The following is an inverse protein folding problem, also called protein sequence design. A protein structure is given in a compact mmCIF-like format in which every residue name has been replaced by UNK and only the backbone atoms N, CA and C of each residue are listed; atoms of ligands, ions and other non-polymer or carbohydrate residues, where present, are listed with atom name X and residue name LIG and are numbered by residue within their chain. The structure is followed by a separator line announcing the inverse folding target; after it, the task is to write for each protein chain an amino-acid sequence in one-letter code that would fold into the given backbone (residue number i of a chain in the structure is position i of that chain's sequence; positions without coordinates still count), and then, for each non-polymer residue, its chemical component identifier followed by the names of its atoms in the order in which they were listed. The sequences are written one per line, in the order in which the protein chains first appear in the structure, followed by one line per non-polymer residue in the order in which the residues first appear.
data_IF_406693933036
#
_entry.id   IF_406693933036
#
_cell.length_a   1.000
_cell.length_b   1.000
_cell.length_c   1.000
_cell.angle_alpha   90.00
_cell.angle_beta   90.00
_cell.angle_gamma   90.00
#
_symmetry.space_group_name_H-M   'P 1'
#
loop_
_entity.id
_entity.type
_entity.pdbx_description
1 polymer ?
#
# COMPACT_ATOMS: atom_id res chain seq x y z
N UNK A 1 -36.40 -4.81 9.00
CA UNK A 1 -36.50 -5.49 7.54
C UNK A 1 -35.49 -6.46 7.24
N UNK A 2 -35.87 -7.65 7.97
CA UNK A 2 -34.86 -8.73 7.70
C UNK A 2 -34.07 -9.37 6.65
N UNK A 3 -33.99 -8.22 5.68
CA UNK A 3 -33.45 -8.56 4.54
C UNK A 3 -33.64 -9.86 3.75
N UNK A 4 -34.72 -9.89 4.03
CA UNK A 4 -35.88 -10.98 3.33
C UNK A 4 -36.49 -10.74 1.45
N UNK A 5 -35.20 -10.03 0.75
CA UNK A 5 -34.99 -10.38 -0.69
C UNK A 5 -34.61 -10.85 -1.55
N UNK A 6 -33.86 -12.09 -0.58
CA UNK A 6 -33.79 -13.31 -1.05
C UNK A 6 -32.27 -13.56 -1.88
N UNK A 7 -31.55 -11.79 -2.28
CA UNK A 7 -30.80 -11.59 -3.15
C UNK A 7 -29.28 -11.31 -1.98
N UNK A 8 -28.75 -12.48 -2.10
CA UNK A 8 -27.34 -12.66 -1.63
C UNK A 8 -26.22 -11.48 -1.79
N UNK A 9 -25.34 -11.67 -1.61
CA UNK A 9 -23.97 -10.56 -1.57
C UNK A 9 -22.55 -11.23 -1.78
N UNK A 10 -21.75 -10.64 -2.32
CA UNK A 10 -20.71 -11.30 -2.83
C UNK A 10 -19.70 -9.63 -2.59
N UNK A 11 -18.70 -9.96 -1.89
CA UNK A 11 -17.85 -9.17 -1.37
C UNK A 11 -16.19 -9.95 -2.05
N UNK A 12 -15.25 -8.99 -2.75
CA UNK A 12 -13.94 -9.58 -3.13
C UNK A 12 -13.29 -8.48 -2.30
N UNK A 13 -12.40 -9.66 -1.20
CA UNK A 13 -11.03 -7.96 -0.93
C UNK A 13 -9.61 -8.79 -0.76
N UNK A 14 -8.48 -8.10 -1.41
CA UNK A 14 -7.63 -8.13 -1.22
C UNK A 14 -6.13 -8.41 -0.71
N UNK A 15 -5.92 -9.17 0.20
CA UNK A 15 -4.96 -8.84 1.22
C UNK A 15 -3.33 -9.41 0.72
N UNK A 16 -2.53 -8.86 1.46
CA UNK A 16 -0.98 -9.80 1.95
C UNK A 16 -1.33 -10.30 3.00
N UNK A 17 -1.40 -11.54 2.86
CA UNK A 17 -1.49 -12.36 4.40
C UNK A 17 -0.27 -13.47 4.07
N UNK A 18 0.22 -13.41 5.59
CA UNK A 18 1.44 -13.98 5.95
C UNK A 18 1.28 -15.29 7.11
N UNK A 19 2.67 -16.45 7.04
CA UNK A 19 1.55 -17.24 7.90
C UNK A 19 1.78 -17.27 9.19
N UNK A 20 0.37 -17.62 9.25
CA UNK A 20 0.11 -17.00 10.98
C UNK A 20 -1.26 -16.13 11.01
N UNK A 21 -1.56 -15.76 9.97
CA UNK A 21 -2.38 -14.77 9.44
C UNK A 21 -4.08 -15.42 9.63
N UNK A 22 -5.13 -14.99 10.51
CA UNK A 22 -5.89 -16.04 10.61
C UNK A 22 -7.04 -14.94 9.71
N UNK A 23 -7.57 -15.51 8.78
CA UNK A 23 -9.32 -14.78 8.13
C UNK A 23 -10.16 -15.39 8.58
N UNK A 24 -11.76 -14.56 8.45
CA UNK A 24 -12.47 -14.95 9.55
C UNK A 24 -13.76 -14.12 8.69
N UNK A 25 -15.21 -14.83 8.52
CA UNK A 25 -16.20 -14.25 8.36
C UNK A 25 -17.15 -13.82 9.35
N UNK A 26 -16.84 -12.56 9.86
CA UNK A 26 -17.96 -12.11 10.59
C UNK A 26 -19.41 -11.21 10.44
N UNK A 27 -20.84 -11.84 11.29
CA UNK A 27 -21.69 -11.30 10.64
C UNK A 27 -21.87 -10.23 11.87
N UNK A 28 -22.98 -9.20 11.81
CA UNK A 28 -23.14 -8.32 12.74
C UNK A 28 -25.01 -9.29 13.13
N UNK A 29 -25.31 -9.01 14.18
CA UNK A 29 -26.67 -9.29 14.51
C UNK A 29 -27.57 -8.29 14.33
N UNK A 30 -27.08 -7.55 13.69
CA UNK A 30 -27.99 -5.72 13.58
C UNK A 30 -28.12 -5.58 12.06
N UNK A 31 -29.13 -5.92 11.58
CA UNK A 31 -29.55 -5.57 10.24
C UNK A 31 -29.74 -3.79 10.17
N UNK A 32 -29.55 -3.44 8.56
CA UNK A 32 -29.16 -1.89 8.51
C UNK A 32 -30.25 -0.62 9.13
N UNK A 33 -31.66 -1.81 9.83
CA UNK A 33 -32.51 -0.96 10.14
C UNK A 33 -32.12 -0.56 11.81
N UNK A 34 -30.83 -1.12 12.12
CA UNK A 34 -30.49 -1.31 13.74
C UNK A 34 -31.44 -2.36 14.37
N UNK A 35 -32.41 -3.48 13.76
CA UNK A 35 -32.34 -4.07 14.76
C UNK A 35 -32.23 -5.63 14.98
N UNK A 36 -32.29 -6.06 15.88
CA UNK A 36 -31.38 -7.27 16.82
C UNK A 36 -32.24 -8.64 16.31
N UNK A 37 -34.19 -8.38 16.52
CA UNK A 37 -34.53 -9.31 16.80
C UNK A 37 -35.42 -9.81 15.59
N UNK A 38 -34.56 -9.61 14.24
CA UNK A 38 -35.67 -9.73 13.16
C UNK A 38 -34.61 -11.02 12.53
N UNK A 39 -34.00 -11.41 12.84
CA UNK A 39 -33.36 -12.58 12.00
C UNK A 39 -32.47 -12.11 11.06
N UNK A 40 -31.84 -11.08 10.95
CA UNK A 40 -31.12 -10.61 9.91
C UNK A 40 -29.76 -11.45 9.98
N UNK A 41 -29.21 -11.71 11.15
CA UNK A 41 -27.93 -13.14 11.48
C UNK A 41 -28.01 -14.49 10.46
N UNK A 42 -29.84 -14.57 10.34
CA UNK A 42 -29.57 -16.13 9.83
C UNK A 42 -29.24 -16.57 8.49
N UNK A 43 -28.14 -15.48 7.90
CA UNK A 43 -27.90 -15.71 6.80
C UNK A 43 -26.64 -16.50 6.41
N UNK A 44 -27.16 -17.49 5.35
CA UNK A 44 -26.06 -18.65 4.38
C UNK A 44 -24.69 -17.91 4.56
N UNK A 45 -23.49 -17.87 5.07
CA UNK A 45 -21.86 -17.98 4.72
C UNK A 45 -21.53 -18.26 3.63
N UNK A 46 -20.14 -18.07 3.06
CA UNK A 46 -19.54 -18.79 2.76
C UNK A 46 -17.74 -18.00 2.42
N UNK A 47 -16.82 -18.38 2.77
CA UNK A 47 -15.41 -17.92 2.01
C UNK A 47 -14.96 -19.07 1.06
N UNK A 48 -14.71 -18.28 -0.04
CA UNK A 48 -13.33 -18.26 -0.93
C UNK A 48 -12.26 -18.01 -0.85
N UNK A 49 -10.80 -18.49 -0.53
CA UNK A 49 -10.10 -18.09 -0.71
C UNK A 49 -9.34 -18.22 -1.73
N UNK A 50 -8.38 -17.66 -2.62
CA UNK A 50 -8.17 -17.59 -4.26
C UNK A 50 -6.46 -16.80 -4.13
N UNK A 51 -5.88 -17.80 -4.62
CA UNK A 51 -4.25 -17.07 -4.67
C UNK A 51 -4.10 -16.24 -5.96
N UNK A 52 -5.21 -16.08 -6.70
CA UNK A 52 -5.09 -15.51 -8.61
C UNK A 52 -5.34 -14.18 -7.85
N UNK A 53 -4.62 -12.95 -8.02
CA UNK A 53 -5.34 -11.77 -8.34
C UNK A 53 -4.86 -10.81 -9.38
N UNK A 54 -6.13 -10.35 -9.98
CA UNK A 54 -6.42 -9.96 -11.24
C UNK A 54 -5.10 -8.84 -11.21
N UNK A 55 -4.92 -8.21 -12.46
CA UNK A 55 -3.91 -6.86 -12.73
C UNK A 55 -5.21 -5.87 -12.46
N UNK A 56 -4.47 -4.98 -11.42
CA UNK A 56 -5.59 -3.55 -11.10
C UNK A 56 -6.44 -3.91 -9.92
N UNK A 57 -6.48 -4.86 -9.10
CA UNK A 57 -7.46 -5.21 -8.43
C UNK A 57 -7.60 -3.94 -7.78
N UNK A 58 -9.19 -3.92 -7.09
CA UNK A 58 -9.44 -3.10 -6.49
C UNK A 58 -10.17 -3.38 -4.77
N UNK A 59 -10.01 -2.92 -3.76
CA UNK A 59 -10.86 -3.14 -2.74
C UNK A 59 -12.80 -2.81 -3.32
N UNK A 60 -13.43 -3.26 -2.33
CA UNK A 60 -14.47 -2.61 -2.14
C UNK A 60 -14.95 -1.55 -2.13
N UNK A 61 -13.99 -0.56 -1.54
CA UNK A 61 -14.33 0.85 -1.26
C UNK A 61 -13.51 1.65 -2.77
N UNK A 62 -12.97 1.39 -3.79
CA UNK A 62 -12.76 1.51 -5.08
C UNK A 62 -11.35 1.74 -4.56
N UNK A 63 -10.20 1.54 -3.57
CA UNK A 63 -8.72 1.70 -3.65
C UNK A 63 -8.14 1.07 -4.41
N UNK A 64 -7.02 1.03 -4.53
CA UNK A 64 -5.95 -0.28 -5.56
C UNK A 64 -5.35 -1.43 -4.41
N UNK A 65 -5.87 -2.37 -4.20
CA UNK A 65 -4.87 -3.45 -3.44
C UNK A 65 -3.26 -3.30 -4.88
N UNK A 66 -2.19 -3.74 -3.19
CA UNK A 66 -0.74 -3.54 -3.44
C UNK A 66 -0.69 -4.86 -3.16
N UNK A 67 -0.76 -5.61 -4.45
CA UNK A 67 0.01 -6.99 -3.98
C UNK A 67 1.66 -6.96 -3.66
N UNK A 68 1.92 -6.29 -4.28
CA UNK A 68 3.61 -6.52 -4.05
C UNK A 68 4.29 -5.92 -2.45
N UNK A 69 3.08 -5.50 -1.72
CA UNK A 69 3.21 -4.58 -0.05
C UNK A 69 3.13 -6.34 0.93
N UNK A 70 3.35 -7.33 0.50
CA UNK A 70 3.39 -8.52 1.30
C UNK A 70 4.38 -8.59 2.12
N UNK A 71 5.34 -8.05 2.33
CA UNK A 71 6.74 -7.50 2.99
C UNK A 71 6.67 -5.63 3.99
N UNK A 72 5.56 -5.26 3.13
CA UNK A 72 5.59 -3.70 3.11
C UNK A 72 6.06 -3.44 2.25
N UNK A 73 6.00 -1.51 2.30
CA UNK A 73 6.89 -0.99 1.21
C UNK A 73 8.28 -0.64 1.83
N UNK A 74 9.05 -1.18 0.80
CA UNK A 74 10.33 -1.20 1.03
C UNK A 74 11.34 -0.97 -0.25
N UNK A 75 12.23 -0.13 -0.38
CA UNK A 75 13.17 -0.43 -1.66
C UNK A 75 13.69 -1.33 -1.51
N UNK A 76 13.81 -2.01 -3.21
CA UNK A 76 14.04 -3.55 -3.55
C UNK A 76 15.23 -3.00 -4.44
N UNK A 77 15.53 -2.12 -4.88
CA UNK A 77 17.21 -2.01 -5.56
C UNK A 77 17.77 -0.54 -5.77
N UNK A 78 18.85 -0.58 -5.56
CA UNK A 78 19.49 0.83 -5.79
C UNK A 78 20.50 0.63 -6.52
N UNK A 79 20.37 1.27 -7.48
CA UNK A 79 21.66 1.87 -8.32
C UNK A 79 22.54 3.39 -8.49
N UNK A 80 23.62 3.37 -8.81
CA UNK A 80 24.49 4.40 -8.21
C UNK A 80 25.32 4.27 -9.79
N UNK A 81 24.60 5.64 -10.07
CA UNK A 81 25.36 6.03 -11.38
C UNK A 81 26.69 7.54 -11.19
N UNK A 82 28.22 6.73 -11.43
CA UNK A 82 29.26 7.60 -10.99
C UNK A 82 29.47 8.41 -12.25
N UNK A 83 29.37 8.20 -13.35
CA UNK A 83 28.85 9.30 -14.33
C UNK A 83 28.08 10.77 -13.75
N UNK A 84 27.35 10.70 -13.75
CA UNK A 84 25.74 11.43 -13.74
C UNK A 84 25.36 11.26 -11.99
N UNK A 85 26.09 11.65 -10.90
CA UNK A 85 25.79 11.36 -9.76
C UNK A 85 24.46 11.15 -9.05
N UNK A 86 24.17 10.24 -9.64
CA UNK A 86 22.56 10.05 -9.07
C UNK A 86 22.13 8.47 -8.72
N UNK A 87 21.07 8.59 -8.31
CA UNK A 87 20.36 7.23 -7.59
C UNK A 87 19.58 6.58 -8.37
N UNK A 88 19.26 5.63 -8.72
CA UNK A 88 17.68 4.36 -9.22
C UNK A 88 17.28 3.85 -8.28
N UNK A 89 16.41 4.11 -7.82
CA UNK A 89 15.39 3.68 -6.15
C UNK A 89 14.44 3.03 -7.08
N UNK A 90 14.37 1.72 -6.41
CA UNK A 90 13.08 0.99 -7.22
C UNK A 90 12.48 0.53 -6.00
N UNK A 91 10.83 0.38 -5.71
CA UNK A 91 10.33 -0.03 -4.82
C UNK A 91 8.71 -0.47 -5.47
N UNK A 92 8.10 -1.34 -4.88
CA UNK A 92 7.09 -2.16 -5.38
C UNK A 92 5.49 -0.77 -5.16
N UNK A 93 5.39 -1.10 -6.38
CA UNK A 93 4.16 0.31 -6.34
C UNK A 93 2.76 -0.29 -6.87
N UNK A 94 2.34 0.77 -7.30
CA UNK A 94 0.49 0.79 -7.72
C UNK A 94 -0.03 1.77 -8.76
N UNK A 95 -0.76 1.14 -9.78
CA UNK A 95 -1.06 2.29 -10.35
C UNK A 95 -2.89 3.24 -9.51
N UNK A 96 -2.46 4.39 -9.89
CA UNK A 96 -3.55 5.79 -9.02
C UNK A 96 -2.57 5.77 -7.31
N UNK A 97 -1.86 5.46 -6.67
CA UNK A 97 -1.02 5.76 -5.85
C UNK A 97 -0.24 7.13 -6.13
N UNK A 98 0.21 7.85 -5.27
CA UNK A 98 1.63 8.91 -5.48
C UNK A 98 2.37 8.48 -4.22
N UNK A 99 3.77 8.76 -4.61
CA UNK A 99 4.77 8.70 -3.30
C UNK A 99 5.33 9.58 -3.06
N UNK A 100 6.21 9.55 -1.59
CA UNK A 100 7.12 10.82 -1.93
C UNK A 100 8.44 9.85 -1.43
N UNK A 101 9.73 10.36 -1.57
CA UNK A 101 10.79 10.10 -1.14
C UNK A 101 11.86 11.59 -0.74
N UNK A 102 12.37 10.84 0.90
CA UNK A 102 13.11 11.76 1.51
C UNK A 102 14.59 11.63 1.89
N UNK A 103 15.28 12.20 1.87
CA UNK A 103 16.81 11.89 1.81
C UNK A 103 17.31 12.78 3.01
N UNK A 104 18.67 11.95 3.20
CA UNK A 104 19.22 12.24 4.74
C UNK A 104 20.46 12.51 4.03
N UNK A 105 21.43 12.83 5.14
CA UNK A 105 22.71 12.46 5.15
C UNK A 105 23.33 11.96 6.32
N UNK A 106 22.38 12.83 7.44
CA UNK A 106 23.09 11.81 9.37
C UNK A 106 21.76 10.97 9.94
N UNK A 107 20.89 10.71 9.15
CA UNK A 107 19.39 10.09 9.90
C UNK A 107 19.09 10.67 11.38
N UNK A 108 19.27 12.41 11.45
CA UNK A 108 18.95 13.25 12.20
C UNK A 108 17.31 13.43 12.09
N UNK A 109 17.00 13.89 12.95
CA UNK A 109 15.35 14.37 13.07
C UNK A 109 15.68 16.09 13.54
N UNK A 110 14.34 16.57 13.20
CA UNK A 110 14.21 17.99 13.33
C UNK A 110 14.81 18.53 12.30
N UNK A 111 15.79 19.71 12.44
CA UNK A 111 16.05 20.57 11.13
C UNK A 111 16.94 20.94 11.51
N UNK A 112 18.24 19.95 12.00
CA UNK A 112 19.36 20.40 12.07
C UNK A 112 20.53 19.67 10.63
N UNK A 113 21.07 20.20 10.12
CA UNK A 113 22.09 19.38 8.84
C UNK A 113 22.30 17.90 8.38
N UNK A 114 21.95 17.15 8.06
CA UNK A 114 21.31 15.95 7.43
C UNK A 114 20.07 15.17 8.40
N UNK A 115 19.53 15.92 9.15
CA UNK A 115 18.08 15.91 9.22
C UNK A 115 17.36 15.11 7.86
N UNK A 116 16.27 14.49 7.48
CA UNK A 116 15.39 14.57 6.93
C UNK A 116 14.81 15.22 6.00
N UNK A 117 14.90 15.28 4.72
CA UNK A 117 14.55 16.35 3.60
C UNK A 117 13.72 15.37 2.67
N UNK A 118 12.08 16.40 2.50
CA UNK A 118 11.44 15.55 0.95
C UNK A 118 12.69 15.93 0.04
N UNK A 119 12.52 15.22 -0.59
CA UNK A 119 13.02 15.14 -2.38
C UNK A 119 11.79 15.55 -3.14
N UNK A 120 11.02 14.83 -3.06
CA UNK A 120 9.67 14.92 -4.51
C UNK A 120 8.51 14.06 -3.36
N UNK A 121 7.59 14.46 -3.37
CA UNK A 121 5.79 13.98 -3.15
C UNK A 121 5.03 14.17 -3.95
N UNK A 122 5.65 14.09 -4.93
CA UNK A 122 4.52 13.81 -6.49
C UNK A 122 4.89 12.90 -7.62
N UNK A 123 5.54 11.67 -6.92
CA UNK A 123 6.12 10.15 -7.87
C UNK A 123 4.71 9.78 -8.14
N UNK A 124 4.03 9.71 -9.06
CA UNK A 124 3.28 8.39 -9.15
C UNK A 124 3.21 7.26 -9.77
N UNK A 125 2.73 6.14 -9.23
CA UNK A 125 2.68 4.62 -8.73
C UNK A 125 2.99 4.32 -10.40
N UNK A 126 3.14 3.22 -10.78
CA UNK A 126 3.66 3.01 -12.31
C UNK A 126 3.41 1.69 -12.00
N UNK A 127 2.52 0.79 -12.38
CA UNK A 127 2.63 -0.69 -12.86
C UNK A 127 2.52 -1.41 -11.72
N UNK A 128 3.47 -2.72 -11.33
CA UNK A 128 4.09 -3.30 -10.00
C UNK A 128 4.83 -2.79 -9.73
N UNK A 129 6.18 -1.78 -9.70
CA UNK A 129 7.30 -0.81 -9.37
C UNK A 129 7.30 -0.16 -10.34
N UNK A 130 8.09 0.88 -9.11
CA UNK A 130 8.42 2.56 -9.70
C UNK A 130 9.67 2.60 -9.25
N UNK A 131 10.13 3.18 -10.58
CA UNK A 131 11.92 3.16 -10.81
C UNK A 131 11.74 4.74 -10.40
N UNK A 132 12.25 5.62 -9.59
CA UNK A 132 12.66 7.38 -9.75
C UNK A 132 14.28 7.73 -9.25
N UNK A 133 14.69 8.38 -10.47
CA UNK A 133 16.43 8.83 -9.72
C UNK A 133 16.08 10.03 -9.20
N UNK A 134 17.06 9.99 -8.21
CA UNK A 134 17.62 11.30 -7.16
C UNK A 134 18.65 11.64 -7.59
N UNK A 135 19.07 12.77 -8.18
CA UNK A 135 20.10 13.64 -8.29
C UNK A 135 20.91 14.14 -7.22
N UNK A 136 21.92 13.75 -6.92
CA UNK A 136 23.23 13.80 -5.82
C UNK A 136 23.35 14.86 -5.49
N UNK A 137 23.57 16.45 -5.47
CA UNK A 137 24.48 17.62 -5.27
C UNK A 137 25.77 17.26 -5.32
N UNK A 138 26.85 17.57 -5.85
CA UNK A 138 28.23 17.77 -5.59
C UNK A 138 28.11 19.07 -4.55
N UNK A 139 29.41 18.63 -3.26
CA UNK A 139 30.05 17.40 -3.42
C UNK A 139 29.45 16.50 -2.91
N UNK A 140 29.84 15.11 -3.11
CA UNK A 140 29.26 13.93 -2.78
C UNK A 140 29.20 14.09 -1.09
N UNK A 141 27.60 13.30 -0.62
CA UNK A 141 27.99 13.14 0.85
C UNK A 141 28.82 12.12 1.43
N UNK A 142 29.38 11.82 2.38
CA UNK A 142 29.88 10.40 2.56
C UNK A 142 28.65 9.47 2.97
N UNK A 143 27.51 9.44 3.17
CA UNK A 143 26.31 8.89 3.16
C UNK A 143 25.64 9.59 2.86
N UNK A 144 24.62 8.50 2.64
CA UNK A 144 22.85 9.01 1.27
C UNK A 144 22.14 8.02 1.82
N UNK A 145 21.33 8.48 2.80
CA UNK A 145 19.67 7.58 2.95
C UNK A 145 18.43 8.24 2.53
N UNK A 146 17.46 7.06 2.01
CA UNK A 146 16.81 7.28 1.49
C UNK A 146 15.46 6.69 2.11
N UNK A 147 14.36 7.24 2.48
CA UNK A 147 12.90 6.52 2.82
C UNK A 147 11.84 6.99 1.68
N UNK A 148 11.10 6.00 1.43
CA UNK A 148 10.01 5.78 0.24
C UNK A 148 8.74 5.69 1.10
N UNK A 149 7.86 6.53 0.70
CA UNK A 149 6.52 6.66 1.21
C UNK A 149 5.19 6.68 0.32
N UNK A 150 4.05 5.79 0.55
CA UNK A 150 3.09 5.90 0.14
C UNK A 150 2.39 7.34 0.84
N UNK A 151 2.17 8.03 -0.10
CA UNK A 151 1.36 9.52 0.24
C UNK A 151 -0.07 9.68 -0.26
N UNK A 152 -1.06 8.80 -0.84
CA UNK A 152 -2.28 8.34 -1.23
C UNK A 152 -3.07 9.22 -0.63
N UNK A 153 -4.13 9.97 -0.92
CA UNK A 153 -5.39 10.42 -0.15
C UNK A 153 -6.09 9.41 0.09
#
# INVERSE_FOLDING_TARGET
FAGNDGTGEIRTWYENLNPGDIVDIALTPVGPDGNASDGSDGSANWLRVDTRIPPGASQPDGTPFLAALAQGLQVTDILYDPELPSLLVTWPSGAGRNYAVDISTGLLGGVDEGSWEEYDDSIPGEGEETTYEIIIEEPLPPRFFIRVRDVTE
#
